data_IF_924988165471
#
_entry.id   IF_924988165471
#
_cell.length_a   1.000
_cell.length_b   1.000
_cell.length_c   1.000
_cell.angle_alpha   90.00
_cell.angle_beta   90.00
_cell.angle_gamma   90.00
#
_symmetry.space_group_name_H-M   'P 1'
#
loop_
_entity.id
_entity.type
_entity.pdbx_description
1 polymer ?
#
# COMPACT_ATOMS: atom_id res chain seq x y z
N UNK A 1 37.41 -9.49 3.25
CA UNK A 1 36.91 -8.13 3.36
C UNK A 1 37.22 -7.84 1.90
N UNK A 2 35.42 -7.11 1.47
CA UNK A 2 35.81 -6.87 0.29
C UNK A 2 36.31 -5.46 0.19
N UNK A 3 36.64 -5.01 -1.37
CA UNK A 3 37.00 -4.12 -1.58
C UNK A 3 36.50 -2.66 -0.33
N UNK A 4 35.06 -2.53 -0.01
CA UNK A 4 34.74 -1.89 1.17
C UNK A 4 35.27 -1.89 2.33
N UNK A 5 35.84 -2.74 2.87
CA UNK A 5 36.53 -3.08 4.31
C UNK A 5 35.40 -4.19 4.89
N UNK A 6 34.40 -4.46 4.15
CA UNK A 6 33.32 -5.31 4.87
C UNK A 6 33.81 -6.90 5.12
N UNK A 7 33.74 -7.45 6.59
CA UNK A 7 33.49 -8.39 6.63
C UNK A 7 32.99 -9.61 6.52
N UNK A 8 32.54 -10.27 5.46
CA UNK A 8 31.53 -11.29 4.40
C UNK A 8 30.61 -11.96 5.26
N UNK A 9 29.96 -12.31 5.71
CA UNK A 9 28.73 -12.96 6.50
C UNK A 9 28.58 -14.37 5.70
N UNK A 10 28.29 -15.21 6.42
CA UNK A 10 27.79 -16.98 5.67
C UNK A 10 26.92 -17.24 6.50
N UNK A 11 26.06 -17.68 6.13
CA UNK A 11 25.27 -18.86 6.97
C UNK A 11 25.31 -19.96 7.48
N UNK A 12 25.12 -19.93 8.70
CA UNK A 12 25.69 -21.12 9.31
C UNK A 12 24.64 -22.51 8.76
N UNK A 13 24.61 -23.70 9.07
CA UNK A 13 24.21 -24.44 8.94
C UNK A 13 23.06 -24.87 9.69
N UNK A 14 22.82 -24.39 10.74
CA UNK A 14 21.80 -23.54 11.39
C UNK A 14 20.60 -22.41 10.57
N UNK A 15 21.49 -21.59 10.58
CA UNK A 15 20.63 -20.84 9.50
C UNK A 15 20.06 -20.88 8.19
N UNK A 16 20.89 -22.14 7.31
CA UNK A 16 20.39 -22.44 6.17
C UNK A 16 19.29 -23.60 6.93
N UNK A 17 19.34 -24.30 7.81
CA UNK A 17 17.95 -24.96 8.35
C UNK A 17 16.81 -23.83 9.00
N UNK A 18 16.97 -22.91 9.44
CA UNK A 18 15.93 -22.17 9.96
C UNK A 18 15.59 -21.03 8.86
N UNK A 19 16.35 -20.79 7.37
CA UNK A 19 15.73 -20.35 6.13
C UNK A 19 15.04 -20.97 5.47
N UNK A 20 15.12 -22.61 5.43
CA UNK A 20 14.29 -23.54 4.41
C UNK A 20 13.10 -23.76 5.42
N UNK A 21 13.18 -23.89 7.11
CA UNK A 21 11.72 -23.90 7.51
C UNK A 21 10.77 -22.50 7.05
N UNK A 22 11.85 -21.57 7.11
CA UNK A 22 10.78 -20.48 7.30
C UNK A 22 9.97 -20.07 5.67
N UNK A 23 10.80 -20.43 4.65
CA UNK A 23 10.51 -20.63 3.16
C UNK A 23 8.74 -21.24 3.22
N UNK A 24 8.87 -22.24 3.60
CA UNK A 24 7.59 -23.00 3.94
C UNK A 24 6.37 -22.71 4.93
N UNK A 25 6.85 -21.76 6.01
CA UNK A 25 6.13 -21.20 7.12
C UNK A 25 5.15 -20.08 6.39
N UNK A 26 3.44 -20.48 6.32
CA UNK A 26 2.63 -19.41 6.24
C UNK A 26 3.12 -18.07 6.91
N UNK A 27 2.28 -16.87 6.09
CA UNK A 27 3.14 -15.57 6.74
C UNK A 27 1.10 -15.65 7.06
N UNK A 28 1.30 -15.61 8.07
CA UNK A 28 0.02 -14.93 9.26
C UNK A 28 -0.30 -13.83 9.22
N UNK A 29 -1.32 -13.20 8.86
CA UNK A 29 -1.82 -11.95 8.84
C UNK A 29 -2.79 -11.77 10.11
N UNK A 30 -1.88 -11.55 11.30
CA UNK A 30 -2.78 -10.94 12.30
C UNK A 30 -3.38 -9.58 11.75
N UNK A 31 -4.52 -9.31 13.00
CA UNK A 31 -5.35 -8.19 12.21
C UNK A 31 -4.89 -6.94 11.70
N UNK A 32 -5.32 -6.51 10.66
CA UNK A 32 -4.87 -5.54 9.90
C UNK A 32 -4.57 -4.69 10.83
N UNK A 33 -3.11 -4.22 10.80
CA UNK A 33 -1.81 -3.36 11.49
C UNK A 33 -2.89 -2.45 11.22
N UNK A 34 -3.66 -1.32 12.34
CA UNK A 34 -4.21 0.00 12.20
C UNK A 34 -4.62 0.86 11.07
N UNK A 35 -4.84 0.29 9.67
CA UNK A 35 -4.56 1.35 8.92
C UNK A 35 -4.78 3.12 9.02
N UNK A 36 -3.79 3.58 8.89
CA UNK A 36 -3.37 5.35 9.47
C UNK A 36 -4.46 5.84 8.63
N UNK A 37 -4.86 5.53 7.59
CA UNK A 37 -5.88 6.14 6.67
C UNK A 37 -7.11 5.98 6.84
N UNK A 38 -7.04 5.11 7.25
CA UNK A 38 -8.76 4.70 7.81
C UNK A 38 -9.20 5.06 8.78
N UNK A 39 -8.44 5.33 9.77
CA UNK A 39 -8.23 6.07 11.14
C UNK A 39 -8.49 7.51 10.82
N UNK A 40 -7.27 8.25 9.86
CA UNK A 40 -7.82 9.49 9.35
C UNK A 40 -9.23 9.86 8.97
N UNK A 41 -9.66 9.31 8.33
CA UNK A 41 -10.74 9.31 7.53
C UNK A 41 -12.15 9.11 8.56
N UNK A 42 -12.33 7.87 9.50
CA UNK A 42 -13.03 8.41 10.41
C UNK A 42 -13.05 9.49 11.82
N UNK A 43 -11.84 10.19 12.10
CA UNK A 43 -11.52 11.09 12.46
C UNK A 43 -11.91 12.37 11.66
N UNK A 44 -11.61 12.68 10.35
CA UNK A 44 -12.44 13.95 9.85
C UNK A 44 -13.66 13.59 10.02
N UNK A 45 -14.32 12.52 9.67
CA UNK A 45 -15.78 12.91 9.72
C UNK A 45 -16.24 13.81 10.82
N UNK A 46 -15.77 13.19 12.14
CA UNK A 46 -16.11 14.27 13.44
C UNK A 46 -15.84 15.30 13.79
N UNK A 47 -14.53 15.75 13.03
CA UNK A 47 -13.69 17.11 13.67
C UNK A 47 -14.49 18.31 12.86
N UNK A 48 -14.44 19.10 14.06
CA UNK A 48 -14.99 20.27 13.45
C UNK A 48 -13.51 21.27 13.09
N UNK A 49 -13.81 21.87 11.84
CA UNK A 49 -13.25 22.83 10.86
C UNK A 49 -12.53 21.71 9.87
N UNK A 50 -12.42 20.36 10.05
CA UNK A 50 -11.77 19.38 8.75
C UNK A 50 -12.39 19.47 7.12
N UNK A 51 -12.49 19.16 6.40
CA UNK A 51 -12.87 18.72 5.25
C UNK A 51 -12.43 17.28 4.62
N UNK A 52 -13.34 16.42 5.09
CA UNK A 52 -13.05 14.97 5.00
C UNK A 52 -12.77 14.78 3.19
N UNK A 53 -13.10 15.71 2.09
CA UNK A 53 -13.36 15.85 0.86
C UNK A 53 -11.87 15.98 0.51
N UNK A 54 -11.17 17.02 1.51
CA UNK A 54 -9.74 17.50 1.22
C UNK A 54 -8.81 16.13 1.66
N UNK A 55 -9.02 15.87 2.81
CA UNK A 55 -8.05 14.48 2.93
C UNK A 55 -8.57 13.53 1.91
N UNK A 56 -9.70 13.20 1.83
CA UNK A 56 -9.82 12.26 0.15
C UNK A 56 -8.98 12.46 -0.48
N UNK A 57 -8.92 13.43 -1.27
CA UNK A 57 -8.53 14.20 -2.54
C UNK A 57 -6.99 14.08 -2.34
N UNK A 58 -6.39 14.59 -1.38
CA UNK A 58 -5.17 14.21 -1.35
C UNK A 58 -4.15 13.14 -0.85
N UNK A 59 -5.00 11.83 -0.42
CA UNK A 59 -4.36 10.59 -0.73
C UNK A 59 -4.72 10.06 -2.22
N UNK A 60 -5.65 10.85 -2.77
CA UNK A 60 -6.06 9.87 -3.95
C UNK A 60 -5.33 10.15 -4.98
N UNK A 61 -4.61 11.61 -4.93
CA UNK A 61 -3.24 12.17 -5.70
C UNK A 61 -2.17 11.29 -5.58
N UNK A 62 -1.76 11.43 -4.20
CA UNK A 62 -0.65 10.42 -3.53
C UNK A 62 -0.47 8.64 -3.90
N UNK A 63 -1.71 8.19 -4.21
CA UNK A 63 -2.07 6.96 -4.44
C UNK A 63 -1.50 6.51 -6.37
N UNK A 64 -2.36 7.89 -7.13
CA UNK A 64 -1.94 7.50 -8.19
C UNK A 64 -0.90 8.17 -8.85
N UNK A 65 -0.09 9.35 -8.09
CA UNK A 65 1.56 9.50 -8.52
C UNK A 65 2.26 8.51 -8.07
N UNK A 66 2.13 7.02 -6.88
CA UNK A 66 2.47 6.29 -6.64
C UNK A 66 2.58 4.89 -7.45
N UNK A 67 0.90 4.69 -7.96
CA UNK A 67 0.52 3.62 -9.25
C UNK A 67 1.36 4.12 -10.39
N UNK A 68 1.27 5.47 -10.81
CA UNK A 68 2.04 5.74 -12.30
C UNK A 68 3.46 5.32 -12.02
N UNK A 69 4.23 5.84 -10.97
CA UNK A 69 5.48 5.15 -10.29
C UNK A 69 5.82 4.08 -10.40
N UNK A 70 4.98 2.77 -10.25
CA UNK A 70 5.16 1.34 -10.05
C UNK A 70 5.09 0.38 -11.13
N UNK A 71 4.02 1.24 -12.23
CA UNK A 71 3.84 1.32 -13.07
C UNK A 71 4.79 0.78 -14.21
N UNK A 72 5.40 2.25 -14.36
CA UNK A 72 6.84 2.46 -14.66
C UNK A 72 7.91 1.59 -14.54
N UNK A 73 8.23 1.79 -13.47
CA UNK A 73 9.20 0.51 -12.92
C UNK A 73 9.19 -0.58 -13.11
N UNK A 74 7.74 -0.99 -13.06
CA UNK A 74 7.43 -2.96 -13.43
C UNK A 74 7.62 -3.19 -14.84
N UNK A 75 6.90 -2.06 -15.67
CA UNK A 75 7.47 -2.32 -17.21
C UNK A 75 9.15 -2.11 -17.56
N UNK A 76 9.83 -1.60 -16.95
CA UNK A 76 11.44 -1.47 -16.60
C UNK A 76 11.95 -2.72 -16.43
N UNK A 77 11.06 -3.35 -14.92
CA UNK A 77 11.41 -4.47 -14.94
C UNK A 77 11.08 -6.09 -15.49
N UNK A 78 10.07 -5.81 -15.81
CA UNK A 78 9.17 -7.19 -16.87
C UNK A 78 10.54 -7.37 -17.97
N UNK A 79 11.12 -6.09 -18.88
CA UNK A 79 11.86 -6.15 -19.96
C UNK A 79 12.95 -7.01 -19.47
N UNK A 80 13.36 -6.77 -18.35
CA UNK A 80 15.02 -7.66 -17.42
C UNK A 80 14.42 -8.54 -17.04
N UNK A 81 13.63 -9.15 -16.88
CA UNK A 81 13.00 -10.28 -16.01
C UNK A 81 13.92 -11.70 -16.36
N UNK A 82 14.02 -11.58 -17.30
CA UNK A 82 14.77 -13.00 -17.81
C UNK A 82 16.29 -12.89 -17.78
N UNK A 83 16.85 -11.24 -17.52
CA UNK A 83 18.49 -11.30 -17.32
C UNK A 83 19.06 -11.67 -15.77
N UNK A 84 18.55 -11.76 -14.94
CA UNK A 84 18.81 -12.43 -13.72
C UNK A 84 17.64 -12.96 -12.73
N UNK A 85 17.87 -13.73 -11.58
CA UNK A 85 16.83 -13.46 -10.69
C UNK A 85 16.24 -12.61 -9.78
N UNK A 86 17.37 -11.24 -9.62
CA UNK A 86 17.01 -10.27 -8.53
C UNK A 86 16.08 -9.39 -9.43
N UNK A 87 16.06 -9.21 -11.06
CA UNK A 87 15.00 -8.14 -11.94
C UNK A 87 13.86 -9.32 -11.70
N UNK A 88 13.64 -10.72 -11.77
CA UNK A 88 12.10 -11.19 -11.49
C UNK A 88 11.97 -10.70 -9.47
N UNK A 89 12.45 -11.02 -8.71
CA UNK A 89 12.86 -10.80 -7.40
C UNK A 89 11.79 -9.31 -7.69
N UNK A 90 12.30 -8.29 -8.01
CA UNK A 90 11.68 -6.58 -8.13
C UNK A 90 10.69 -6.93 -9.25
N UNK A 91 10.47 -7.55 -9.68
CA UNK A 91 9.15 -7.38 -10.96
C UNK A 91 8.27 -8.16 -9.80
N UNK A 92 7.84 -9.39 -9.04
CA UNK A 92 6.99 -9.48 -7.96
C UNK A 92 6.51 -8.37 -7.12
N UNK A 93 7.70 -7.67 -6.26
CA UNK A 93 7.38 -6.49 -5.16
C UNK A 93 6.94 -5.49 -5.96
N UNK A 94 7.04 -5.18 -7.79
CA UNK A 94 6.71 -3.83 -7.38
C UNK A 94 4.61 -4.65 -8.25
N UNK A 95 4.69 -5.77 -8.70
CA UNK A 95 3.17 -5.91 -8.82
C UNK A 95 2.14 -5.93 -7.61
N UNK A 96 3.09 -6.89 -6.67
CA UNK A 96 2.53 -6.62 -5.50
C UNK A 96 1.87 -4.93 -5.09
N UNK A 97 3.21 -4.09 -5.09
CA UNK A 97 3.14 -3.04 -5.04
C UNK A 97 2.07 -1.87 -6.18
N UNK A 98 1.56 -2.51 -7.05
CA UNK A 98 1.12 -1.78 -7.94
C UNK A 98 -1.14 -2.31 -7.63
N UNK A 99 -0.94 -3.66 -7.35
CA UNK A 99 -1.80 -4.34 -6.56
C UNK A 99 -2.61 -3.61 -5.06
N UNK A 100 -1.52 -3.09 -4.46
CA UNK A 100 -2.05 -2.27 -3.21
C UNK A 100 -2.36 -0.98 -3.53
N UNK A 101 -1.88 -0.51 -4.24
CA UNK A 101 -2.49 1.10 -4.77
C UNK A 101 -3.20 1.13 -5.18
N UNK A 102 -3.89 -0.21 -6.43
CA UNK A 102 -5.41 -0.36 -6.52
C UNK A 102 -6.50 -0.37 -6.03
N UNK A 103 -6.19 -1.33 -4.46
CA UNK A 103 -6.64 -1.59 -3.83
C UNK A 103 -7.01 -0.41 -2.95
N UNK A 104 -6.02 0.29 -2.49
CA UNK A 104 -6.29 1.38 -1.93
C UNK A 104 -7.29 2.62 -2.51
N UNK A 105 -6.87 2.83 -4.08
CA UNK A 105 -7.75 3.78 -4.95
C UNK A 105 -9.37 3.34 -5.03
N UNK A 106 -9.42 1.73 -5.04
CA UNK A 106 -10.96 1.12 -4.92
C UNK A 106 -11.54 1.70 -3.84
N UNK A 107 -10.43 1.46 -2.46
CA UNK A 107 -11.52 1.77 -1.48
C UNK A 107 -11.41 3.18 -1.30
N UNK A 108 -10.89 3.83 -1.77
CA UNK A 108 -11.09 5.60 -1.96
C UNK A 108 -12.12 5.72 -2.16
N UNK A 109 -12.30 5.52 -3.63
CA UNK A 109 -13.63 5.33 -4.39
C UNK A 109 -14.84 5.23 -3.69
N UNK A 110 -15.06 4.26 -3.00
CA UNK A 110 -16.38 3.37 -1.98
C UNK A 110 -16.30 4.77 -0.45
N UNK A 111 -15.03 4.96 -0.14
CA UNK A 111 -15.58 6.01 1.08
C UNK A 111 -15.90 7.70 -0.03
N UNK A 112 -15.60 7.94 -0.93
CA UNK A 112 -15.97 8.67 -1.33
C UNK A 112 -18.01 8.85 -1.46
N UNK A 113 -18.20 7.51 -2.62
CA UNK A 113 -19.54 7.50 -2.67
C UNK A 113 -20.46 7.68 -1.43
N UNK A 114 -20.12 6.76 -0.14
CA UNK A 114 -20.20 7.13 1.54
C UNK A 114 -20.59 8.77 1.62
N UNK A 115 -19.51 9.36 1.84
CA UNK A 115 -19.46 10.50 2.04
C UNK A 115 -20.55 11.46 0.75
N UNK A 116 -20.47 11.20 -0.05
CA UNK A 116 -22.24 11.74 -0.82
C UNK A 116 -22.92 11.72 -0.45
N UNK A 117 -23.14 10.75 0.16
CA UNK A 117 -24.74 10.17 0.78
C UNK A 117 -25.12 10.95 2.29
N UNK A 118 -23.86 10.79 2.82
CA UNK A 118 -23.71 11.98 4.37
C UNK A 118 -24.57 13.21 4.21
N UNK A 119 -23.77 14.08 2.71
CA UNK A 119 -23.47 15.14 3.40
C UNK A 119 -25.13 15.33 2.10
N UNK A 120 -25.88 14.48 1.63
CA UNK A 120 -27.17 14.72 1.06
C UNK A 120 -28.35 14.55 2.01
N UNK A 121 -27.90 14.02 2.76
CA UNK A 121 -28.38 13.19 4.30
C UNK A 121 -28.88 15.13 4.88
N UNK A 122 -27.85 15.61 5.73
CA UNK A 122 -27.56 16.76 6.22
C UNK A 122 -28.36 17.48 5.34
N UNK A 123 -28.24 18.07 4.33
CA UNK A 123 -29.31 18.48 3.58
C UNK A 123 -30.51 18.52 3.57
N UNK A 124 -31.15 17.59 3.22
CA UNK A 124 -32.59 17.19 3.50
C UNK A 124 -33.14 18.00 4.95
N UNK A 125 -32.46 17.14 5.49
CA UNK A 125 -33.00 17.72 7.10
C UNK A 125 -32.59 18.98 7.52
N UNK A 126 -32.12 19.79 7.21
CA UNK A 126 -31.59 20.93 7.05
C UNK A 126 -33.11 22.22 6.38
N UNK A 127 -33.20 21.27 5.15
CA UNK A 127 -34.43 22.06 4.24
C UNK A 127 -35.94 21.68 4.95
N UNK A 128 -35.77 20.62 5.70
CA UNK A 128 -37.44 20.57 6.32
C UNK A 128 -37.31 21.34 7.76
N UNK A 129 -36.51 21.46 8.54
CA UNK A 129 -36.56 22.66 9.73
C UNK A 129 -36.41 23.98 9.75
#
# INVERSE_FOLDING_TARGET
MDEAGRVPYALTEAGRVELRAWFTRPVERAAPSCDELAIKLVMAVGAPGVDVREVLETQRRQVAEALHGYVRRRAEALARAHEHPEELARLLVLEQLVFQAEAESRWLDICEVRLLRLTRSERAEAAEG
#
